data_IF_201590813517
#
_entry.id   IF_201590813517
#
_cell.length_a   1.000
_cell.length_b   1.000
_cell.length_c   1.000
_cell.angle_alpha   90.00
_cell.angle_beta   90.00
_cell.angle_gamma   90.00
#
_symmetry.space_group_name_H-M   'P 1'
#
loop_
_entity.id
_entity.type
_entity.pdbx_description
1 polymer ?
#
# COMPACT_ATOMS: atom_id res chain seq x y z
N UNK A 1 6.02 -14.53 -27.74
CA UNK A 1 5.07 -13.80 -26.89
C UNK A 1 5.58 -12.01 -26.43
N UNK A 2 4.47 -11.63 -26.89
CA UNK A 2 4.72 -9.87 -26.79
C UNK A 2 5.36 -10.33 -25.02
N UNK A 3 6.53 -9.20 -25.11
CA UNK A 3 7.19 -9.03 -23.62
C UNK A 3 6.42 -7.89 -22.85
N UNK A 4 5.85 -7.59 -21.80
CA UNK A 4 5.85 -6.84 -21.03
C UNK A 4 5.86 -5.32 -21.62
N UNK A 5 5.69 -4.71 -21.80
CA UNK A 5 5.58 -3.19 -22.29
C UNK A 5 6.10 -2.60 -21.33
N UNK A 6 6.60 -1.39 -21.61
CA UNK A 6 7.02 -1.21 -20.07
C UNK A 6 5.90 -0.12 -19.46
N UNK A 7 5.16 0.11 -20.06
CA UNK A 7 3.40 0.49 -19.47
C UNK A 7 2.78 -0.72 -18.35
N UNK A 8 3.24 -1.83 -18.84
CA UNK A 8 2.93 -3.22 -18.07
C UNK A 8 2.97 -3.64 -17.26
N UNK A 9 4.89 -3.40 -17.04
CA UNK A 9 5.51 -3.79 -15.99
C UNK A 9 5.41 -2.49 -14.69
N UNK A 10 4.96 -1.60 -15.00
CA UNK A 10 4.39 -0.47 -13.93
C UNK A 10 3.85 -1.15 -13.17
N UNK A 11 2.70 -2.06 -12.79
CA UNK A 11 1.84 -2.76 -12.09
C UNK A 11 2.72 -3.93 -11.32
N UNK A 12 4.38 -4.06 -11.31
CA UNK A 12 5.46 -4.47 -10.33
C UNK A 12 5.49 -3.62 -9.94
N UNK A 13 6.04 -2.36 -10.14
CA UNK A 13 6.34 -1.11 -9.76
C UNK A 13 5.26 -0.86 -8.60
N UNK A 14 4.30 -0.60 -8.91
CA UNK A 14 3.15 -0.45 -7.84
C UNK A 14 2.56 -1.83 -6.69
N UNK A 15 3.24 -2.60 -6.74
CA UNK A 15 2.95 -4.33 -5.77
C UNK A 15 4.15 -3.78 -4.46
N UNK A 16 5.33 -3.73 -4.62
CA UNK A 16 6.01 -3.55 -4.10
C UNK A 16 6.06 -2.45 -2.62
N UNK A 17 5.21 -1.04 -3.29
CA UNK A 17 4.66 0.17 -2.27
C UNK A 17 3.41 -0.43 -1.36
N UNK A 18 2.46 -1.59 -1.95
CA UNK A 18 1.09 -2.49 -1.26
C UNK A 18 1.67 -2.68 -0.19
N UNK A 19 2.98 -4.14 -0.41
CA UNK A 19 3.44 -5.00 0.75
C UNK A 19 4.04 -3.91 1.92
N UNK A 20 4.86 -2.99 1.64
CA UNK A 20 5.35 -2.16 2.61
C UNK A 20 3.75 -1.54 3.61
N UNK A 21 2.35 -1.32 2.68
CA UNK A 21 1.53 -0.67 3.52
C UNK A 21 0.79 -1.70 4.12
N UNK A 22 0.52 -2.75 3.80
CA UNK A 22 0.49 -3.97 4.84
C UNK A 22 0.19 -4.37 6.14
N UNK A 23 1.79 -4.00 6.66
CA UNK A 23 2.55 -3.86 7.72
C UNK A 23 1.86 -2.59 8.26
N UNK A 24 1.71 -1.90 8.06
CA UNK A 24 1.53 -0.33 8.66
C UNK A 24 0.15 -0.37 8.75
N UNK A 25 -0.75 -1.14 8.05
CA UNK A 25 -1.88 -0.98 7.86
C UNK A 25 -2.56 -2.05 9.02
N UNK A 26 -1.95 -3.10 9.08
CA UNK A 26 -2.01 -4.43 10.16
C UNK A 26 -1.71 -3.67 11.62
N UNK A 27 -0.73 -3.03 11.43
CA UNK A 27 0.05 -2.01 12.89
C UNK A 27 -0.98 -1.47 13.22
N UNK A 28 -1.91 -0.12 12.51
CA UNK A 28 -2.41 0.75 12.57
C UNK A 28 -3.90 0.38 13.18
N UNK A 29 -4.43 -0.57 12.86
CA UNK A 29 -5.61 -1.26 12.84
C UNK A 29 -5.57 -2.29 14.15
N UNK A 30 -4.58 -2.61 14.94
CA UNK A 30 -4.35 -3.76 15.96
C UNK A 30 -4.14 -2.26 17.16
N UNK A 31 -3.67 -1.36 16.79
CA UNK A 31 -3.57 -0.27 17.84
C UNK A 31 -4.64 0.06 18.43
N UNK A 32 -5.70 -0.12 17.47
CA UNK A 32 -6.79 0.81 17.75
C UNK A 32 -8.27 -0.67 18.03
N UNK A 33 -7.34 -1.44 18.22
CA UNK A 33 -8.59 -3.15 18.82
C UNK A 33 -9.07 -4.09 18.07
N UNK A 34 -8.42 -3.91 17.09
CA UNK A 34 -8.60 -4.83 16.26
C UNK A 34 -8.01 -5.96 15.97
N UNK A 35 -9.17 -7.17 15.23
CA UNK A 35 -8.30 -8.41 15.49
C UNK A 35 -7.45 -8.10 13.80
N UNK A 36 -6.25 -8.75 14.01
CA UNK A 36 -5.51 -9.19 12.91
C UNK A 36 -6.44 -10.07 11.83
N UNK A 37 -7.08 -11.10 12.32
CA UNK A 37 -7.86 -12.18 11.45
C UNK A 37 -8.69 -11.56 10.41
N UNK A 38 -9.32 -10.36 11.56
CA UNK A 38 -10.54 -9.25 10.86
C UNK A 38 -9.50 -8.69 9.69
N UNK A 39 -8.59 -8.23 9.63
CA UNK A 39 -7.66 -7.18 9.03
C UNK A 39 -6.86 -7.91 8.22
N UNK A 40 -6.43 -9.37 8.04
CA UNK A 40 -6.13 -10.01 7.07
C UNK A 40 -7.45 -10.52 6.25
N UNK A 41 -8.65 -11.05 6.77
CA UNK A 41 -9.98 -11.19 5.95
C UNK A 41 -10.39 -10.13 5.02
N UNK A 42 -10.05 -8.72 5.89
CA UNK A 42 -10.68 -7.65 4.59
C UNK A 42 -10.12 -7.23 3.80
N UNK A 43 -8.56 -7.64 4.15
CA UNK A 43 -7.38 -7.11 3.37
C UNK A 43 -7.66 -7.87 1.98
N UNK A 44 -7.86 -9.50 2.16
CA UNK A 44 -7.98 -10.57 1.66
C UNK A 44 -9.15 -10.53 0.35
N UNK A 45 -10.35 -10.03 1.14
CA UNK A 45 -11.64 -9.81 0.19
C UNK A 45 -11.09 -8.85 -0.96
N UNK A 46 -10.81 -7.44 -0.14
CA UNK A 46 -10.73 -6.06 -1.09
C UNK A 46 -9.41 -6.94 -2.47
N UNK A 47 -8.61 -7.45 -2.03
CA UNK A 47 -7.53 -7.89 -3.56
C UNK A 47 -8.34 -9.21 -4.07
N UNK A 48 -9.69 -9.98 -3.59
CA UNK A 48 -9.97 -11.16 -4.49
C UNK A 48 -11.11 -9.97 -5.12
N UNK A 49 -11.66 -9.05 -4.96
CA UNK A 49 -12.14 -8.23 -5.64
C UNK A 49 -11.64 -7.89 -6.85
N UNK A 50 -10.49 -6.96 -6.50
CA UNK A 50 -9.89 -6.54 -7.31
C UNK A 50 -8.85 -8.04 -8.68
N UNK A 51 -8.85 -9.14 -8.44
CA UNK A 51 -8.70 -10.38 -8.67
C UNK A 51 -9.68 -10.62 -9.95
N UNK A 52 -10.91 -10.65 -9.34
CA UNK A 52 -12.17 -10.81 -10.20
C UNK A 52 -12.25 -9.77 -11.27
N UNK A 53 -12.22 -8.27 -10.71
CA UNK A 53 -12.18 -7.19 -11.97
C UNK A 53 -11.58 -7.35 -13.02
N UNK A 54 -10.46 -7.96 -12.55
CA UNK A 54 -9.20 -7.66 -13.56
C UNK A 54 -9.52 -8.87 -14.32
N UNK A 55 -9.88 -10.20 -14.18
CA UNK A 55 -10.46 -11.87 -14.99
C UNK A 55 -11.53 -11.32 -15.65
N UNK A 56 -12.37 -10.49 -14.99
CA UNK A 56 -13.90 -10.13 -15.67
C UNK A 56 -13.24 -9.13 -16.86
N UNK A 57 -11.87 -7.85 -17.08
CA UNK A 57 -11.94 -7.21 -17.85
C UNK A 57 -11.15 -8.07 -18.90
N UNK A 58 -10.82 -9.53 -18.99
CA UNK A 58 -10.05 -10.08 -20.11
C UNK A 58 -8.85 -10.22 -20.32
N UNK A 59 -8.37 -9.00 -18.98
CA UNK A 59 -7.07 -8.69 -18.71
C UNK A 59 -5.71 -10.00 -19.12
N UNK A 60 -4.98 -9.84 -19.06
CA UNK A 60 -3.79 -10.53 -18.84
C UNK A 60 -3.31 -11.28 -17.67
N UNK A 61 -3.75 -12.64 -17.40
CA UNK A 61 -4.06 -13.48 -16.04
C UNK A 61 -2.59 -12.83 -15.74
N UNK A 62 -1.02 -12.54 -15.91
CA UNK A 62 -0.30 -11.79 -15.22
C UNK A 62 -1.08 -10.71 -13.87
N UNK A 63 -1.46 -10.02 -14.76
CA UNK A 63 -2.37 -8.45 -13.40
C UNK A 63 -2.99 -9.45 -12.58
N UNK A 64 -3.49 -10.37 -12.67
CA UNK A 64 -4.15 -10.82 -11.67
C UNK A 64 -3.21 -11.85 -10.71
N UNK A 65 -2.44 -12.62 -11.71
CA UNK A 65 -1.23 -13.68 -10.41
C UNK A 65 -0.66 -12.92 -9.60
N UNK A 66 0.06 -11.33 -10.07
CA UNK A 66 1.09 -10.49 -9.30
C UNK A 66 0.16 -9.47 -8.22
N UNK A 67 -0.91 -9.10 -8.57
CA UNK A 67 -2.02 -8.69 -7.13
C UNK A 67 -2.17 -9.69 -6.03
N UNK A 68 -2.85 -10.45 -6.54
CA UNK A 68 -3.03 -11.60 -5.87
C UNK A 68 -1.75 -12.35 -4.87
N UNK A 69 -0.26 -12.73 -5.80
CA UNK A 69 0.78 -12.96 -4.97
C UNK A 69 1.23 -12.26 -4.68
N UNK A 70 1.38 -10.62 -4.47
CA UNK A 70 1.82 -9.60 -4.02
C UNK A 70 0.96 -9.84 -2.38
N UNK A 71 -0.37 -9.70 -2.45
CA UNK A 71 -1.04 -9.50 -1.42
C UNK A 71 -0.66 -10.44 0.20
N UNK A 72 -0.76 -11.60 -0.70
CA UNK A 72 -0.08 -13.20 -0.28
C UNK A 72 1.04 -13.30 0.57
N UNK A 73 1.94 -12.74 -0.26
CA UNK A 73 2.88 -12.27 0.29
C UNK A 73 3.12 -11.38 1.45
N UNK A 74 2.26 -10.33 0.75
CA UNK A 74 1.99 -9.09 2.57
C UNK A 74 1.60 -9.67 3.66
N UNK A 75 0.71 -10.80 3.55
CA UNK A 75 -0.17 -11.09 4.40
C UNK A 75 0.92 -12.09 5.61
N UNK A 76 1.51 -12.94 4.59
CA UNK A 76 2.40 -14.10 5.25
C UNK A 76 3.20 -13.54 5.78
N UNK A 77 4.30 -12.25 5.08
CA UNK A 77 4.78 -11.55 5.84
C UNK A 77 4.69 -10.84 7.45
N UNK A 78 3.76 -10.23 7.15
CA UNK A 78 2.93 -9.63 8.57
C UNK A 78 2.76 -10.22 9.79
N UNK A 79 2.28 -11.84 9.13
CA UNK A 79 2.21 -13.27 10.29
C UNK A 79 3.35 -13.30 10.68
N UNK A 80 4.36 -13.51 9.95
CA UNK A 80 5.77 -13.88 10.26
C UNK A 80 6.62 -12.69 10.65
N UNK A 81 6.50 -11.66 10.68
CA UNK A 81 7.50 -10.93 11.11
C UNK A 81 6.06 -10.53 12.73
N UNK A 82 5.42 -10.76 13.26
CA UNK A 82 4.81 -10.86 14.30
C UNK A 82 5.14 -10.16 15.89
N UNK A 83 4.82 -9.45 16.61
CA UNK A 83 5.21 -9.00 17.68
C UNK A 83 3.72 -8.77 18.43
N UNK A 84 4.47 -8.97 19.67
CA UNK A 84 3.18 -8.15 20.77
C UNK A 84 2.74 -7.14 21.06
N UNK A 85 1.84 -6.48 20.96
CA UNK A 85 1.88 -5.00 20.91
C UNK A 85 2.76 -4.55 21.83
N UNK A 86 3.07 -4.74 23.22
CA UNK A 86 3.55 -4.10 24.08
C UNK A 86 5.45 -4.05 23.30
N UNK A 87 5.71 -4.95 22.55
CA UNK A 87 6.84 -5.04 21.92
C UNK A 87 7.16 -4.17 20.67
N UNK A 88 5.79 -4.00 20.12
CA UNK A 88 5.69 -3.43 18.78
C UNK A 88 4.89 -1.83 19.36
N UNK A 89 5.16 -1.55 20.49
CA UNK A 89 5.00 -0.19 20.44
C UNK A 89 6.33 0.47 21.91
N UNK A 90 7.50 -0.58 21.74
CA UNK A 90 8.77 0.16 22.13
C UNK A 90 9.74 0.47 20.91
N UNK A 91 9.24 1.56 20.48
CA UNK A 91 10.17 2.24 19.79
C UNK A 91 11.62 2.60 19.70
N UNK A 92 12.70 2.00 19.19
CA UNK A 92 14.03 2.95 19.56
C UNK A 92 13.78 4.33 18.59
N UNK A 93 14.96 5.42 18.69
CA UNK A 93 14.63 6.90 18.11
C UNK A 93 15.10 6.28 17.17
N UNK A 94 15.61 5.37 16.48
CA UNK A 94 16.13 4.94 14.88
C UNK A 94 14.74 4.66 14.29
N UNK A 95 13.46 3.93 15.21
CA UNK A 95 11.97 3.43 14.36
C UNK A 95 11.55 4.81 14.45
N UNK A 96 11.34 5.65 15.24
CA UNK A 96 10.69 7.05 15.38
C UNK A 96 11.62 7.47 14.11
N UNK A 97 12.94 8.52 13.45
CA UNK A 97 13.30 8.23 12.82
C UNK A 97 12.74 8.28 11.29
N UNK A 98 13.04 6.65 11.03
CA UNK A 98 12.31 5.90 9.74
C UNK A 98 11.22 6.43 9.58
N UNK A 99 9.97 6.24 10.63
CA UNK A 99 8.81 6.35 10.08
C UNK A 99 8.31 8.08 9.83
N UNK A 100 9.70 9.25 11.02
CA UNK A 100 9.30 10.62 10.06
C UNK A 100 9.71 10.52 8.59
N UNK A 101 10.79 9.96 8.20
CA UNK A 101 11.59 9.76 6.79
C UNK A 101 10.56 8.74 6.02
N UNK A 102 9.96 8.00 6.39
CA UNK A 102 8.33 7.78 5.53
C UNK A 102 7.50 8.82 5.29
N UNK A 103 7.22 9.51 6.27
CA UNK A 103 6.28 10.86 6.48
C UNK A 103 6.81 11.66 5.00
N UNK A 104 8.08 11.69 5.34
CA UNK A 104 8.79 13.07 4.31
C UNK A 104 9.01 12.35 2.68
N UNK A 105 9.14 10.71 2.55
CA UNK A 105 8.98 10.34 1.58
C UNK A 105 7.59 10.32 0.63
N UNK A 106 6.12 10.33 1.64
CA UNK A 106 5.22 10.33 0.96
C UNK A 106 5.05 11.58 0.70
N UNK A 107 5.35 13.10 0.88
CA UNK A 107 5.63 14.09 0.74
C UNK A 107 6.28 14.18 -0.56
N UNK A 108 7.35 13.64 -1.01
CA UNK A 108 8.00 13.60 -1.94
C UNK A 108 7.40 13.19 -3.36
N UNK A 109 6.98 11.73 -2.94
CA UNK A 109 5.68 11.03 -3.73
C UNK A 109 4.70 11.65 -4.20
N UNK A 110 3.78 12.49 -3.18
CA UNK A 110 2.70 13.49 -4.00
C UNK A 110 3.40 14.55 -5.13
N UNK A 111 4.44 14.86 -4.76
CA UNK A 111 5.00 15.89 -6.04
C UNK A 111 5.51 15.79 -6.73
N UNK A 112 6.01 14.04 -6.96
CA UNK A 112 6.44 13.51 -8.06
C UNK A 112 5.46 12.64 -8.95
N UNK A 113 4.73 12.27 -8.17
CA UNK A 113 3.14 12.46 -9.15
C UNK A 113 2.71 13.43 -9.67
N UNK A 114 2.74 14.27 -9.27
CA UNK A 114 2.18 16.16 -9.83
C UNK A 114 2.92 16.34 -10.84
N UNK A 115 4.21 16.20 -10.96
CA UNK A 115 5.22 16.78 -11.98
C UNK A 115 5.30 15.18 -13.11
N UNK A 116 5.18 14.04 -12.74
CA UNK A 116 4.56 13.00 -13.22
C UNK A 116 3.40 13.51 -14.39
N UNK A 117 2.42 13.44 -13.59
CA UNK A 117 0.74 13.66 -14.36
C UNK A 117 1.44 14.76 -15.40
N UNK A 118 1.73 15.90 -15.37
CA UNK A 118 1.96 17.68 -15.89
C UNK A 118 3.06 16.94 -16.96
N UNK A 119 4.16 15.69 -16.82
CA UNK A 119 5.17 15.66 -18.07
C UNK A 119 4.76 14.38 -18.92
N UNK A 120 3.93 13.77 -18.41
CA UNK A 120 3.30 12.48 -18.94
C UNK A 120 1.90 12.13 -18.91
N UNK A 121 1.16 13.27 -19.59
CA UNK A 121 -0.23 13.06 -19.32
C UNK A 121 -1.04 11.72 -19.99
N UNK A 122 0.08 11.06 -20.83
CA UNK A 122 -0.31 9.93 -21.26
C UNK A 122 -0.13 8.75 -20.52
N UNK A 123 0.56 8.53 -19.67
CA UNK A 123 0.90 7.47 -18.13
C UNK A 123 -0.11 6.67 -17.68
N UNK A 124 -0.30 5.69 -18.13
CA UNK A 124 -1.36 4.27 -18.54
C UNK A 124 -2.64 4.61 -19.17
N UNK A 125 -2.43 5.26 -20.43
CA UNK A 125 -3.21 5.43 -21.31
C UNK A 125 -3.23 4.08 -22.68
N UNK A 126 -2.15 3.38 -22.34
CA UNK A 126 -2.07 2.06 -23.13
C UNK A 126 -2.73 0.71 -21.93
N UNK A 127 -2.89 1.36 -21.42
CA UNK A 127 -3.79 0.24 -19.96
C UNK A 127 -4.93 0.26 -20.17
N UNK A 128 -5.13 -0.89 -20.28
CA UNK A 128 -6.61 -1.09 -20.31
C UNK A 128 -7.64 -0.52 -19.30
N UNK A 129 -8.96 0.24 -19.06
CA UNK A 129 -9.71 1.32 -18.61
C UNK A 129 -9.87 0.89 -17.10
N UNK A 130 -9.77 -0.35 -16.42
CA UNK A 130 -9.94 -0.61 -15.28
C UNK A 130 -8.45 -0.76 -15.40
N UNK A 131 -7.53 -0.93 -15.50
CA UNK A 131 -6.27 -1.28 -14.45
C UNK A 131 -6.05 0.23 -14.91
N UNK A 132 -5.78 1.11 -15.67
CA UNK A 132 -5.97 2.51 -15.57
C UNK A 132 -6.45 3.30 -14.51
N UNK A 133 -7.36 2.70 -13.88
CA UNK A 133 -8.31 3.64 -13.27
C UNK A 133 -7.55 3.03 -11.92
N UNK A 134 -7.85 1.93 -11.59
CA UNK A 134 -6.84 1.15 -10.19
C UNK A 134 -5.43 2.04 -10.51
N UNK A 135 -4.54 2.05 -11.37
CA UNK A 135 -3.41 2.45 -11.48
C UNK A 135 -3.11 4.07 -10.47
N UNK A 136 -4.27 4.93 -11.49
CA UNK A 136 -4.33 5.95 -10.80
C UNK A 136 -4.20 6.01 -9.21
N UNK A 137 -5.14 5.35 -9.11
CA UNK A 137 -6.15 5.10 -7.74
C UNK A 137 -4.77 5.14 -6.62
N UNK A 138 -4.28 3.67 -7.06
CA UNK A 138 -3.00 3.46 -6.30
C UNK A 138 -2.31 4.59 -5.94
N UNK A 139 -1.92 5.53 -6.86
CA UNK A 139 -0.74 5.82 -7.14
C UNK A 139 -1.42 7.44 -6.03
N UNK A 140 -2.32 7.82 -6.54
CA UNK A 140 -3.06 9.09 -5.69
C UNK A 140 -3.13 8.68 -3.76
N UNK A 141 -3.27 7.13 -3.74
CA UNK A 141 -3.90 7.20 -2.70
C UNK A 141 -2.33 6.52 -1.45
N UNK A 142 -1.44 6.20 -2.48
CA UNK A 142 -0.15 5.51 -1.73
C UNK A 142 0.50 6.31 -0.58
N UNK A 143 0.90 7.61 -1.56
CA UNK A 143 1.73 8.54 -0.59
C UNK A 143 0.46 9.23 0.56
N UNK A 144 -0.54 9.74 0.36
CA UNK A 144 -1.44 9.79 1.44
C UNK A 144 -1.82 9.05 2.59
N UNK A 145 -1.68 7.80 2.16
CA UNK A 145 -1.97 6.51 3.32
C UNK A 145 -0.37 5.95 4.25
N UNK A 146 0.78 6.38 3.38
CA UNK A 146 2.04 7.02 3.88
C UNK A 146 2.24 7.65 4.98
N UNK A 147 1.81 8.72 4.53
CA UNK A 147 1.73 9.91 5.36
C UNK A 147 0.74 9.80 6.31
N UNK A 148 -1.06 9.21 6.46
CA UNK A 148 -1.39 9.13 7.59
C UNK A 148 -1.01 8.09 8.22
N UNK A 149 -0.66 6.98 8.06
CA UNK A 149 -0.51 5.97 8.72
C UNK A 149 1.20 6.22 9.84
N UNK A 150 1.88 6.53 8.91
CA UNK A 150 3.22 7.11 9.76
C UNK A 150 3.00 7.92 10.90
N UNK A 151 2.08 9.15 10.35
CA UNK A 151 2.01 10.63 10.99
C UNK A 151 1.24 9.60 12.54
N UNK A 152 0.12 8.78 12.10
CA UNK A 152 -0.51 8.43 13.35
C UNK A 152 0.24 7.66 14.57
N UNK A 153 1.29 6.91 13.78
CA UNK A 153 1.83 6.10 14.78
C UNK A 153 3.18 6.70 15.27
N UNK A 154 3.51 7.79 15.14
CA UNK A 154 4.66 8.96 15.15
C UNK A 154 3.73 9.92 16.73
N UNK A 155 2.48 10.10 16.44
CA UNK A 155 1.52 11.18 17.83
C UNK A 155 1.27 9.62 18.95
N UNK A 156 1.10 8.48 18.64
CA UNK A 156 0.63 7.87 19.83
C UNK A 156 1.95 7.53 20.24
N UNK A 157 3.28 7.30 19.39
CA UNK A 157 3.98 7.13 20.63
C UNK A 157 4.56 8.42 21.12
N UNK A 158 4.45 9.39 21.70
CA UNK A 158 4.45 10.36 21.91
C UNK A 158 3.39 11.02 22.94
N UNK A 159 2.78 10.09 23.24
CA UNK A 159 1.80 10.41 24.05
C UNK A 159 0.87 11.07 24.32
N UNK A 160 0.41 11.55 22.78
CA UNK A 160 -0.70 12.65 22.21
C UNK A 160 -1.89 11.75 22.22
N UNK A 161 -3.30 12.74 22.54
CA UNK A 161 -4.47 11.98 22.28
C UNK A 161 -4.65 11.92 20.81
N UNK A 162 -5.25 11.00 20.22
CA UNK A 162 -5.54 11.33 18.90
C UNK A 162 -6.51 11.69 18.41
N UNK A 163 -6.92 12.76 18.81
CA UNK A 163 -8.68 13.21 18.26
C UNK A 163 -8.68 12.78 16.75
N UNK A 164 -9.98 12.61 16.79
CA UNK A 164 -10.39 12.06 15.39
C UNK A 164 -11.22 12.71 15.32
N UNK A 165 -10.81 13.57 13.89
CA UNK A 165 -11.37 14.67 13.13
C UNK A 165 -12.57 13.51 12.42
#
# INVERSE_FOLDING_TARGET
>A
MEYLNLEKSGLITILIPLNFLIGEYTLFFRLNGWSRKIIHLITGVIDLFFVVAIIASREHPYYSFVIFGGMLVGIIQSEWCYRKISEETNWSKIDILFKKGRILLGAILIIIEIVIRILYPSMFMGLPLITRIFSYIILAVLPIEMIAFNSFLVKKQNGMAIEYF
#
